data_IF_626674295400
#
_entry.id   IF_626674295400
#
_cell.length_a   1.000
_cell.length_b   1.000
_cell.length_c   1.000
_cell.angle_alpha   90.00
_cell.angle_beta   90.00
_cell.angle_gamma   90.00
#
_symmetry.space_group_name_H-M   'P 1'
#
loop_
_entity.id
_entity.type
_entity.pdbx_description
1 polymer ?
#
# COMPACT_ATOMS: atom_id res chain seq x y z
N UNK A 1 -45.21 54.62 14.06
CA UNK A 1 -46.64 54.58 14.41
C UNK A 1 -47.41 53.83 15.14
N UNK A 2 -47.51 54.33 16.81
CA UNK A 2 -48.38 53.44 17.74
C UNK A 2 -47.57 52.06 18.47
N UNK A 3 -47.14 52.34 19.59
CA UNK A 3 -47.73 52.44 20.82
C UNK A 3 -48.38 51.95 21.51
N UNK A 4 -47.68 50.78 22.60
CA UNK A 4 -48.62 50.42 24.02
C UNK A 4 -47.50 49.62 24.62
N UNK A 5 -46.89 49.74 25.76
CA UNK A 5 -46.04 50.70 26.78
C UNK A 5 -47.50 49.97 28.17
N UNK A 6 -46.64 49.40 29.04
CA UNK A 6 -46.25 50.02 30.22
C UNK A 6 -45.16 49.09 31.68
N UNK A 7 -44.30 49.86 31.63
CA UNK A 7 -44.54 50.53 32.91
C UNK A 7 -44.36 49.72 34.54
N UNK A 8 -43.79 49.58 35.00
CA UNK A 8 -42.55 50.42 35.76
C UNK A 8 -41.79 49.68 37.12
N UNK A 9 -40.95 50.59 37.40
CA UNK A 9 -40.19 50.47 39.03
C UNK A 9 -38.86 49.34 39.16
N UNK A 10 -38.04 50.13 39.09
CA UNK A 10 -36.71 49.74 40.19
C UNK A 10 -36.52 49.62 41.55
N UNK A 11 -35.85 49.39 41.99
CA UNK A 11 -34.21 48.63 41.89
C UNK A 11 -33.24 47.89 42.36
N UNK A 12 -31.94 47.55 42.35
CA UNK A 12 -30.58 47.02 42.81
C UNK A 12 -31.01 45.91 44.16
N UNK A 13 -30.17 45.19 44.68
CA UNK A 13 -29.42 44.88 43.82
C UNK A 13 -29.32 42.77 44.85
N UNK A 14 -29.21 41.90 44.04
CA UNK A 14 -28.75 41.02 44.93
C UNK A 14 -28.09 39.54 44.25
N UNK A 15 -26.79 39.61 44.69
CA UNK A 15 -25.67 38.01 44.66
C UNK A 15 -26.47 37.07 44.04
N UNK A 16 -26.43 36.17 42.98
CA UNK A 16 -26.57 35.03 43.07
C UNK A 16 -25.36 33.99 43.59
N UNK A 17 -26.21 33.52 44.73
CA UNK A 17 -25.34 32.71 45.74
C UNK A 17 -25.66 31.54 45.17
N UNK A 18 -24.58 30.90 44.49
CA UNK A 18 -24.34 29.27 44.13
C UNK A 18 -24.92 28.53 44.98
N UNK A 19 -26.01 27.86 44.87
CA UNK A 19 -26.15 27.09 45.43
C UNK A 19 -25.62 25.80 44.53
N UNK A 20 -24.75 25.07 45.11
CA UNK A 20 -23.84 23.89 45.04
C UNK A 20 -24.68 22.73 45.50
N UNK A 21 -25.83 22.12 44.55
CA UNK A 21 -26.49 20.86 45.06
C UNK A 21 -24.80 20.07 44.48
N UNK A 22 -24.10 19.50 45.97
CA UNK A 22 -23.16 18.62 45.98
C UNK A 22 -23.93 17.16 45.92
N UNK A 23 -25.01 16.59 44.80
CA UNK A 23 -25.04 15.33 44.44
C UNK A 23 -23.61 14.27 43.75
N UNK A 24 -22.97 13.91 45.11
CA UNK A 24 -21.94 13.31 44.16
C UNK A 24 -22.36 12.09 43.90
N UNK A 25 -22.86 12.31 42.66
CA UNK A 25 -23.27 11.01 41.44
C UNK A 25 -21.73 10.11 42.04
N UNK A 26 -21.88 9.32 42.66
CA UNK A 26 -20.56 7.96 42.07
C UNK A 26 -20.94 7.47 40.96
N UNK A 27 -20.05 7.55 39.88
CA UNK A 27 -19.59 7.33 38.85
C UNK A 27 -18.65 6.25 39.13
N UNK A 28 -19.07 4.77 38.76
CA UNK A 28 -18.42 3.55 38.41
C UNK A 28 -17.42 3.97 37.40
N UNK A 29 -16.52 3.71 37.27
CA UNK A 29 -15.30 3.91 35.81
C UNK A 29 -15.14 2.44 35.42
N UNK A 30 -15.68 1.98 35.08
CA UNK A 30 -14.74 0.67 34.40
C UNK A 30 -13.41 0.54 34.16
N UNK A 31 -12.39 0.68 34.67
CA UNK A 31 -10.78 0.20 34.59
C UNK A 31 -10.83 -1.45 33.83
N UNK A 32 -10.86 -1.25 33.03
CA UNK A 32 -9.93 -3.08 32.05
C UNK A 32 -8.71 -3.28 32.30
N UNK A 33 -8.26 -4.68 32.86
CA UNK A 33 -6.66 -4.79 33.23
C UNK A 33 -7.06 -6.28 32.49
N UNK A 34 -6.64 -6.25 31.28
CA UNK A 34 -6.47 -7.71 30.41
C UNK A 34 -5.55 -8.39 30.69
N UNK A 35 -5.47 -9.58 31.17
CA UNK A 35 -3.93 -10.79 31.87
C UNK A 35 -4.28 -11.79 31.08
N UNK A 36 -3.68 -11.42 29.87
CA UNK A 36 -3.25 -12.81 29.02
C UNK A 36 -2.28 -13.69 29.28
N UNK A 37 -2.59 -15.10 30.01
CA UNK A 37 -1.62 -16.05 30.33
C UNK A 37 -2.02 -17.51 29.24
N UNK A 38 -0.61 -17.27 28.79
CA UNK A 38 -0.42 -18.09 27.49
C UNK A 38 0.50 -19.30 28.25
N UNK A 39 -0.44 -20.63 28.04
CA UNK A 39 0.32 -21.98 28.55
C UNK A 39 1.56 -22.70 28.48
N UNK A 40 2.62 -22.10 27.65
CA UNK A 40 4.00 -22.15 27.77
C UNK A 40 4.54 -21.01 27.57
N UNK A 41 5.34 -20.46 28.54
CA UNK A 41 5.98 -19.66 28.47
C UNK A 41 6.27 -18.50 28.55
N UNK A 42 6.23 -17.81 29.83
CA UNK A 42 5.96 -15.81 29.90
C UNK A 42 4.35 -15.37 29.88
N UNK A 43 4.22 -14.74 31.27
CA UNK A 43 2.98 -14.51 31.46
C UNK A 43 2.91 -13.09 30.80
N UNK A 44 2.61 -12.91 29.56
CA UNK A 44 2.78 -11.78 28.92
C UNK A 44 1.02 -10.78 29.71
N UNK A 45 1.20 -10.04 31.16
CA UNK A 45 0.66 -8.82 31.47
C UNK A 45 0.72 -8.02 30.73
N UNK A 46 -0.59 -7.74 29.96
CA UNK A 46 -0.91 -6.42 28.97
C UNK A 46 -1.88 -5.56 29.30
N UNK A 47 -1.86 -4.72 30.45
CA UNK A 47 -2.44 -3.69 30.60
C UNK A 47 -3.05 -2.76 30.00
N UNK A 48 -4.16 -2.52 30.23
CA UNK A 48 -4.91 -1.79 28.50
C UNK A 48 -6.38 -0.83 29.26
N UNK A 49 -6.18 0.42 29.88
CA UNK A 49 -7.22 0.97 30.61
C UNK A 49 -8.04 1.44 29.41
N UNK A 50 -9.68 1.15 29.29
CA UNK A 50 -10.46 1.71 28.40
C UNK A 50 -11.52 2.22 29.41
N UNK A 51 -11.87 3.66 29.07
CA UNK A 51 -12.31 4.56 29.85
C UNK A 51 -13.67 5.03 28.85
N UNK A 52 -14.65 4.59 28.11
CA UNK A 52 -15.62 4.88 27.45
C UNK A 52 -16.72 4.84 28.13
N UNK A 53 -17.98 5.72 27.92
CA UNK A 53 -19.16 5.52 28.05
C UNK A 53 -19.90 4.04 27.61
N UNK A 54 -19.48 3.37 26.45
CA UNK A 54 -19.61 2.02 25.99
C UNK A 54 -18.33 1.15 25.68
N UNK A 55 -17.78 -0.17 25.71
CA UNK A 55 -17.10 -0.69 25.55
C UNK A 55 -17.64 -1.83 25.13
N UNK A 56 -17.32 -1.51 23.56
CA UNK A 56 -17.48 -3.23 22.52
C UNK A 56 -16.52 -4.36 23.07
N UNK A 57 -17.10 -5.61 22.77
CA UNK A 57 -16.67 -6.74 23.13
C UNK A 57 -17.11 -7.60 21.98
N UNK A 58 -15.70 -8.03 21.09
CA UNK A 58 -16.47 -8.89 19.98
C UNK A 58 -14.76 -9.39 19.09
N UNK A 59 -14.92 -10.38 18.39
CA UNK A 59 -13.88 -10.70 16.83
C UNK A 59 -13.35 -9.43 15.88
N UNK A 60 -14.54 -8.54 15.93
CA UNK A 60 -14.37 -7.30 14.97
C UNK A 60 -12.83 -6.60 15.29
N UNK A 61 -12.11 -6.37 14.60
CA UNK A 61 -10.98 -5.33 15.33
C UNK A 61 -11.32 -3.94 15.43
N UNK A 62 -12.81 -3.37 15.00
CA UNK A 62 -13.40 -1.83 15.66
C UNK A 62 -13.50 -2.24 17.07
N UNK A 63 -13.79 -3.47 17.93
CA UNK A 63 -14.07 -3.69 19.35
C UNK A 63 -13.19 -2.98 20.11
N UNK A 64 -13.38 -2.29 21.01
CA UNK A 64 -12.14 -1.94 22.32
C UNK A 64 -11.49 -3.22 22.64
N UNK A 65 -12.64 -4.03 23.08
CA UNK A 65 -11.59 -5.58 23.57
C UNK A 65 -12.00 -6.37 22.40
N UNK A 66 -10.58 -6.77 22.08
CA UNK A 66 -10.56 -7.50 20.22
C UNK A 66 -10.86 -9.32 20.74
N UNK A 67 -11.35 -9.90 21.04
CA UNK A 67 -11.11 -11.73 21.50
C UNK A 67 -11.08 -12.63 20.14
N UNK A 68 -10.40 -12.81 19.52
CA UNK A 68 -9.78 -13.64 18.03
C UNK A 68 -10.45 -15.12 18.10
N UNK A 69 -11.40 -15.37 18.38
CA UNK A 69 -12.18 -16.69 18.61
C UNK A 69 -13.36 -16.62 17.67
N UNK A 70 -13.61 -18.10 17.17
CA UNK A 70 -14.59 -18.30 15.80
C UNK A 70 -16.22 -18.46 16.58
N UNK A 71 -16.13 -18.76 18.35
CA UNK A 71 -17.41 -18.53 18.74
C UNK A 71 -17.78 -17.41 18.53
N UNK A 72 -17.35 -16.09 18.79
CA UNK A 72 -16.88 -14.62 19.21
C UNK A 72 -17.79 -14.02 17.96
N UNK A 73 -18.93 -13.27 18.07
CA UNK A 73 -19.27 -12.73 17.03
C UNK A 73 -18.22 -11.66 16.82
N UNK A 74 -18.66 -10.95 15.17
CA UNK A 74 -17.91 -9.27 15.58
C UNK A 74 -18.14 -8.30 16.50
N UNK A 75 -19.52 -8.08 16.46
CA UNK A 75 -19.73 -7.61 17.91
C UNK A 75 -20.66 -8.50 18.82
N UNK A 76 -20.07 -8.79 20.00
CA UNK A 76 -20.75 -9.95 20.92
C UNK A 76 -21.27 -9.77 22.02
N UNK A 77 -20.79 -8.60 22.92
CA UNK A 77 -21.22 -7.98 24.46
C UNK A 77 -20.63 -6.71 24.22
N UNK A 78 -21.80 -5.68 24.46
CA UNK A 78 -21.07 -4.50 25.21
C UNK A 78 -21.53 -4.29 26.49
N UNK A 79 -20.31 -3.25 27.03
CA UNK A 79 -20.30 -3.37 28.42
C UNK A 79 -20.28 -1.53 28.95
N UNK A 80 -21.16 -1.54 29.87
CA UNK A 80 -21.58 0.09 29.83
C UNK A 80 -21.87 0.64 31.22
N UNK A 81 -21.38 1.61 31.64
CA UNK A 81 -21.72 2.06 32.79
C UNK A 81 -22.81 3.05 33.21
N UNK A 82 -23.59 2.74 34.29
CA UNK A 82 -24.75 3.06 34.36
C UNK A 82 -25.23 3.61 35.47
N UNK A 83 -24.35 4.55 36.01
CA UNK A 83 -24.10 5.64 37.21
C UNK A 83 -23.26 5.18 38.02
N UNK A 84 -24.16 4.26 39.24
CA UNK A 84 -23.34 3.79 40.32
C UNK A 84 -23.11 1.77 39.65
N UNK A 85 -23.11 1.00 38.80
CA UNK A 85 -23.23 0.13 38.03
C UNK A 85 -22.56 0.10 36.84
N UNK A 86 -21.45 -1.28 36.83
CA UNK A 86 -21.31 -1.72 35.24
C UNK A 86 -22.34 -2.42 34.69
N UNK A 87 -22.96 -2.45 33.54
CA UNK A 87 -24.15 -3.67 32.97
C UNK A 87 -23.44 -4.09 31.93
N UNK A 88 -23.23 -5.78 31.81
CA UNK A 88 -22.99 -6.13 30.29
C UNK A 88 -24.28 -6.32 29.35
N UNK A 89 -24.61 -6.53 28.43
CA UNK A 89 -25.51 -6.78 27.30
C UNK A 89 -25.04 -7.72 25.89
N UNK A 90 -25.55 -8.73 25.90
CA UNK A 90 -25.13 -9.25 24.63
C UNK A 90 -25.69 -8.59 23.30
N UNK A 91 -25.07 -8.65 22.45
CA UNK A 91 -25.66 -8.20 21.17
C UNK A 91 -26.26 -9.14 20.01
N UNK A 92 -27.45 -8.70 19.28
CA UNK A 92 -27.87 -9.35 18.61
C UNK A 92 -28.34 -10.57 18.87
N UNK A 93 -27.79 -11.89 18.29
CA UNK A 93 -27.79 -13.62 18.27
C UNK A 93 -27.13 -14.04 19.55
N UNK A 94 -25.85 -13.14 19.96
CA UNK A 94 -24.69 -13.34 20.72
C UNK A 94 -25.19 -13.81 22.28
N UNK A 95 -24.65 -14.84 22.48
CA UNK A 95 -25.22 -15.46 24.06
C UNK A 95 -23.99 -15.14 25.14
N UNK A 96 -24.00 -14.68 26.00
CA UNK A 96 -23.18 -14.27 27.52
C UNK A 96 -23.66 -15.23 28.49
N UNK A 97 -22.47 -15.99 29.03
CA UNK A 97 -22.61 -16.88 30.54
C UNK A 97 -22.20 -16.21 31.44
N UNK A 98 -22.79 -15.72 32.46
CA UNK A 98 -22.45 -15.02 33.77
C UNK A 98 -22.50 -16.61 34.63
N UNK A 99 -21.63 -16.53 35.99
CA UNK A 99 -21.40 -17.89 36.37
C UNK A 99 -22.41 -19.20 36.46
N UNK A 100 -22.08 -19.41 34.90
CA UNK A 100 -22.28 -20.67 34.51
C UNK A 100 -24.18 -20.73 33.42
N UNK A 101 -24.75 -19.55 34.02
CA UNK A 101 -25.81 -19.05 33.62
C UNK A 101 -26.05 -18.31 31.57
N UNK A 102 -26.76 -18.79 31.35
CA UNK A 102 -26.76 -18.20 29.62
C UNK A 102 -28.17 -16.79 30.30
N UNK A 103 -27.16 -15.78 29.84
CA UNK A 103 -27.70 -14.55 29.92
C UNK A 103 -27.80 -13.40 29.10
N UNK A 104 -28.71 -12.40 28.68
CA UNK A 104 -28.91 -11.62 27.58
C UNK A 104 -28.16 -10.38 28.29
N UNK A 105 -28.29 -9.98 29.67
CA UNK A 105 -27.29 -9.16 29.92
C UNK A 105 -27.48 -8.73 31.52
N UNK A 106 -26.57 -8.55 32.55
CA UNK A 106 -26.98 -8.54 34.28
C UNK A 106 -26.20 -7.54 34.15
N UNK A 107 -26.22 -6.87 35.40
CA UNK A 107 -25.91 -5.43 36.60
C UNK A 107 -24.60 -6.59 36.77
N UNK A 108 -23.22 -6.37 36.84
CA UNK A 108 -21.85 -6.71 37.33
C UNK A 108 -21.53 -6.51 38.59
N UNK A 109 -21.36 -7.66 39.55
CA UNK A 109 -20.59 -7.83 40.54
C UNK A 109 -19.58 -8.02 40.67
N UNK A 110 -18.59 -7.37 42.19
CA UNK A 110 -16.94 -8.24 42.19
C UNK A 110 -17.45 -9.54 42.48
N UNK A 111 -16.64 -10.50 41.31
CA UNK A 111 -16.53 -11.92 42.00
C UNK A 111 -17.23 -12.14 40.95
N UNK A 112 -17.99 -11.83 40.20
CA UNK A 112 -18.62 -12.38 38.89
C UNK A 112 -17.79 -12.94 37.82
N UNK A 113 -18.38 -13.68 37.27
CA UNK A 113 -17.40 -15.20 35.99
C UNK A 113 -18.24 -14.72 34.87
N UNK A 114 -17.61 -14.02 33.58
CA UNK A 114 -18.69 -14.12 32.30
C UNK A 114 -17.47 -14.54 31.63
N UNK A 115 -18.50 -15.20 31.05
CA UNK A 115 -17.73 -16.50 29.82
C UNK A 115 -18.13 -16.02 28.31
N UNK A 116 -17.13 -15.68 27.27
CA UNK A 116 -17.67 -15.61 26.10
C UNK A 116 -16.95 -16.19 24.96
N UNK A 117 -17.47 -17.19 25.13
CA UNK A 117 -16.62 -18.22 23.47
C UNK A 117 -15.62 -19.39 24.71
N UNK A 118 -14.41 -18.72 24.38
CA UNK A 118 -13.43 -19.27 24.66
C UNK A 118 -12.51 -18.80 25.84
N UNK A 119 -13.08 -17.55 26.08
CA UNK A 119 -12.50 -16.76 27.26
C UNK A 119 -13.54 -16.15 28.65
N UNK A 120 -13.28 -15.88 29.65
CA UNK A 120 -13.73 -15.39 31.13
C UNK A 120 -12.91 -14.41 31.54
N UNK A 121 -13.88 -13.80 31.46
CA UNK A 121 -14.23 -12.40 32.03
C UNK A 121 -13.82 -12.69 33.59
N UNK A 122 -13.64 -12.10 34.55
CA UNK A 122 -13.27 -12.22 36.25
C UNK A 122 -13.35 -10.59 36.34
N UNK A 123 -14.72 -10.39 37.15
CA UNK A 123 -14.46 -8.91 38.01
C UNK A 123 -14.34 -9.03 38.98
N UNK A 124 -13.31 -7.91 39.45
CA UNK A 124 -12.68 -7.75 40.80
C UNK A 124 -12.87 -6.00 41.20
N UNK A 125 -12.41 -6.00 42.36
CA UNK A 125 -12.26 -4.95 42.66
C UNK A 125 -10.88 -3.91 42.70
N UNK A 126 -10.45 -2.87 42.20
CA UNK A 126 -10.09 -2.32 42.21
C UNK A 126 -8.93 -1.46 43.48
N UNK A 127 -7.69 -2.47 43.18
CA UNK A 127 -7.13 -1.99 44.50
C UNK A 127 -6.37 -0.29 44.45
N UNK A 128 -6.35 0.41 42.96
CA UNK A 128 -6.15 1.42 43.26
C UNK A 128 -6.98 2.85 43.03
N UNK A 129 -8.27 2.43 43.64
CA UNK A 129 -9.19 3.51 44.06
C UNK A 129 -8.51 5.16 44.49
N UNK A 130 -7.93 5.53 44.01
CA UNK A 130 -7.38 6.82 44.36
C UNK A 130 -8.60 7.65 44.27
N UNK A 131 -9.22 8.36 44.86
CA UNK A 131 -10.59 9.60 44.98
C UNK A 131 -11.78 8.99 44.37
N UNK A 132 -12.20 7.76 45.54
CA UNK A 132 -13.49 7.39 45.61
C UNK A 132 -14.29 7.18 44.71
N UNK A 133 -13.76 7.09 43.56
CA UNK A 133 -14.57 6.60 42.42
C UNK A 133 -14.32 4.68 42.32
N UNK A 134 -15.50 4.10 42.80
CA UNK A 134 -15.56 2.75 42.84
C UNK A 134 -14.96 2.38 41.02
N UNK A 135 -13.75 1.55 41.11
CA UNK A 135 -13.43 1.28 39.65
C UNK A 135 -13.52 -0.23 40.09
N UNK A 136 -14.05 -0.96 38.72
CA UNK A 136 -14.46 -2.46 38.37
C UNK A 136 -13.03 -3.19 37.66
N UNK A 137 -12.13 -3.88 38.05
CA UNK A 137 -11.31 -4.36 36.99
C UNK A 137 -11.77 -5.51 36.33
N UNK A 138 -11.60 -5.97 35.47
CA UNK A 138 -11.82 -6.75 34.58
C UNK A 138 -10.83 -7.70 34.04
N UNK A 139 -10.40 -8.59 34.85
CA UNK A 139 -9.21 -9.64 34.08
C UNK A 139 -9.83 -10.80 33.33
N UNK A 140 -9.29 -10.40 32.00
CA UNK A 140 -9.65 -11.50 30.67
C UNK A 140 -8.66 -12.54 30.39
N UNK A 141 -9.02 -13.93 30.94
CA UNK A 141 -8.12 -15.31 30.83
C UNK A 141 -9.14 -16.24 29.81
N UNK A 142 -8.28 -16.70 28.99
CA UNK A 142 -8.55 -17.88 27.71
C UNK A 142 -8.51 -18.89 28.83
N UNK A 143 -9.89 -19.58 28.56
CA UNK A 143 -10.76 -21.12 29.18
C UNK A 143 -9.94 -21.87 28.31
N UNK A 144 -9.11 -22.70 28.48
CA UNK A 144 -8.91 -24.04 27.45
C UNK A 144 -9.72 -24.95 28.61
N UNK A 145 -10.92 -25.49 28.05
CA UNK A 145 -11.39 -26.42 28.93
C UNK A 145 -10.34 -27.74 28.75
N UNK A 146 -10.14 -28.26 30.24
CA UNK A 146 -9.23 -29.24 30.61
C UNK A 146 -10.53 -30.24 29.81
N UNK A 147 -9.90 -31.75 29.01
CA UNK A 147 -11.16 -32.33 28.05
C UNK A 147 -10.93 -32.30 26.73
N UNK A 148 -10.04 -33.05 26.16
CA UNK A 148 -10.24 -33.43 24.78
C UNK A 148 -11.45 -34.11 23.91
N UNK A 149 -12.74 -33.50 24.66
CA UNK A 149 -13.95 -34.36 24.44
C UNK A 149 -14.69 -33.58 24.04
N UNK A 150 -14.51 -32.19 23.15
CA UNK A 150 -14.85 -31.39 22.33
C UNK A 150 -14.48 -31.31 21.05
N UNK A 151 -13.69 -32.00 20.87
CA UNK A 151 -13.17 -32.36 19.21
C UNK A 151 -14.06 -33.27 18.22
N UNK A 152 -14.64 -33.87 19.02
CA UNK A 152 -15.68 -34.89 17.59
C UNK A 152 -16.42 -34.29 17.75
N UNK A 153 -17.36 -33.59 17.11
CA UNK A 153 -18.81 -32.83 17.16
C UNK A 153 -18.96 -31.15 16.03
N UNK A 154 -17.79 -31.40 15.59
CA UNK A 154 -17.52 -29.68 14.24
C UNK A 154 -17.23 -30.77 12.96
N UNK A 155 -18.08 -31.41 12.35
CA UNK A 155 -17.69 -32.65 11.16
C UNK A 155 -17.08 -31.67 9.68
N UNK A 156 -16.30 -31.45 9.31
CA UNK A 156 -15.50 -32.52 8.34
C UNK A 156 -17.04 -32.05 7.41
N UNK A 157 -16.94 -31.29 6.66
CA UNK A 157 -16.97 -31.26 5.55
C UNK A 157 -15.73 -31.59 4.67
N UNK A 158 -15.36 -33.15 4.87
CA UNK A 158 -14.98 -33.50 3.45
C UNK A 158 -14.54 -33.32 2.50
N UNK A 159 -13.71 -32.68 2.29
CA UNK A 159 -12.81 -32.18 0.80
C UNK A 159 -11.46 -33.56 0.70
N UNK A 160 -11.56 -34.91 0.85
CA UNK A 160 -10.62 -35.68 0.93
C UNK A 160 -10.41 -35.93 -0.72
N UNK A 161 -9.64 -35.41 -1.59
CA UNK A 161 -9.11 -35.43 -2.87
C UNK A 161 -7.81 -35.70 -2.59
N UNK A 162 -6.83 -36.56 -2.43
CA UNK A 162 -6.11 -37.19 -2.73
C UNK A 162 -5.03 -35.87 -2.38
N UNK A 163 -3.57 -35.56 -1.68
CA UNK A 163 -2.98 -34.77 -1.66
C UNK A 163 -3.36 -33.64 -1.07
N UNK A 164 -2.97 -33.12 0.67
CA UNK A 164 -3.07 -31.83 0.97
C UNK A 164 -2.22 -31.63 2.52
N UNK A 165 -1.08 -32.22 2.10
CA UNK A 165 -0.01 -32.18 3.08
C UNK A 165 1.22 -31.04 2.87
N UNK A 166 0.88 -29.86 2.01
CA UNK A 166 1.32 -28.69 1.85
C UNK A 166 0.97 -27.94 2.81
N UNK A 167 1.71 -27.58 4.41
CA UNK A 167 0.97 -26.85 5.20
C UNK A 167 0.91 -25.51 4.20
N UNK A 168 -0.24 -24.24 4.76
CA UNK A 168 0.45 -23.09 4.32
C UNK A 168 1.66 -22.25 3.60
N UNK A 169 2.30 -22.61 4.64
CA UNK A 169 3.95 -22.24 4.49
C UNK A 169 4.52 -22.54 3.53
N UNK A 170 4.40 -24.22 3.21
CA UNK A 170 4.64 -25.17 2.28
C UNK A 170 4.30 -24.35 0.68
N UNK A 171 3.24 -24.15 0.49
CA UNK A 171 2.13 -23.98 0.10
C UNK A 171 2.54 -22.66 -0.75
N UNK A 172 3.08 -21.35 0.00
CA UNK A 172 3.16 -20.01 -0.19
C UNK A 172 4.65 -20.13 -1.04
N UNK A 173 5.41 -20.88 0.00
CA UNK A 173 7.00 -21.20 -0.84
C UNK A 173 6.54 -21.82 -2.25
N UNK A 174 6.29 -23.09 -2.70
CA UNK A 174 5.93 -23.68 -4.15
C UNK A 174 5.35 -22.92 -4.62
N UNK A 175 4.43 -21.63 -4.75
CA UNK A 175 3.99 -20.63 -5.59
C UNK A 175 4.81 -19.62 -6.09
N UNK A 176 5.48 -19.22 -4.86
CA UNK A 176 6.85 -18.20 -4.31
C UNK A 176 7.68 -18.43 -5.77
N UNK A 177 8.07 -19.87 -5.57
CA UNK A 177 9.52 -20.51 -6.27
C UNK A 177 8.92 -20.27 -7.29
N UNK A 178 7.41 -20.91 -8.09
CA UNK A 178 6.86 -21.09 -8.95
C UNK A 178 7.06 -19.66 -10.19
N UNK A 179 6.39 -18.92 -9.45
CA UNK A 179 6.58 -17.16 -9.95
C UNK A 179 8.02 -16.52 -10.14
N UNK A 180 8.73 -17.20 -9.31
CA UNK A 180 10.28 -16.77 -9.36
C UNK A 180 11.09 -17.59 -10.51
N UNK A 181 10.84 -18.36 -10.93
CA UNK A 181 11.15 -19.89 -12.21
C UNK A 181 10.93 -19.33 -13.31
N UNK A 182 9.41 -18.74 -12.83
CA UNK A 182 8.26 -18.85 -14.62
C UNK A 182 8.72 -17.23 -14.97
N UNK A 183 9.02 -16.03 -14.09
CA UNK A 183 8.88 -14.52 -14.22
C UNK A 183 10.30 -14.10 -14.10
N UNK A 184 11.21 -15.12 -14.03
CA UNK A 184 12.46 -14.43 -13.25
C UNK A 184 13.91 -15.45 -14.24
N UNK A 185 13.77 -17.00 -13.75
CA UNK A 185 15.01 -17.92 -14.03
C UNK A 185 14.75 -18.16 -15.52
N UNK A 186 13.11 -18.39 -15.66
CA UNK A 186 13.16 -18.99 -17.61
C UNK A 186 13.15 -17.82 -18.42
N UNK A 187 12.44 -16.26 -18.68
CA UNK A 187 12.88 -15.36 -19.06
C UNK A 187 14.84 -15.46 -19.51
N UNK A 188 15.47 -15.21 -18.48
CA UNK A 188 16.97 -15.05 -18.56
C UNK A 188 17.57 -16.18 -19.47
N UNK A 189 17.00 -17.68 -18.52
CA UNK A 189 17.95 -18.80 -19.08
C UNK A 189 17.16 -18.89 -21.19
N UNK A 190 16.05 -18.38 -21.11
CA UNK A 190 15.36 -18.23 -22.75
C UNK A 190 16.42 -17.17 -23.44
N UNK A 191 16.80 -15.86 -22.69
CA UNK A 191 17.65 -14.81 -23.84
C UNK A 191 18.88 -15.41 -23.72
N UNK A 192 19.73 -16.24 -22.77
CA UNK A 192 21.22 -16.72 -23.06
C UNK A 192 21.31 -17.89 -24.36
N UNK A 193 19.82 -18.81 -24.27
CA UNK A 193 20.37 -19.76 -25.00
C UNK A 193 20.00 -19.42 -26.11
N UNK A 194 19.41 -18.27 -26.64
CA UNK A 194 18.69 -17.95 -27.71
C UNK A 194 20.23 -17.39 -28.63
N UNK A 195 20.69 -16.38 -27.93
CA UNK A 195 21.85 -15.46 -28.39
C UNK A 195 22.82 -17.13 -28.65
N UNK A 196 22.99 -18.28 -28.15
CA UNK A 196 23.77 -19.02 -28.72
C UNK A 196 23.39 -19.68 -30.05
N UNK A 197 22.39 -19.46 -30.07
CA UNK A 197 21.71 -19.97 -31.60
C UNK A 197 22.22 -18.97 -32.69
N UNK A 198 22.01 -18.08 -32.19
CA UNK A 198 22.12 -16.95 -33.61
C UNK A 198 23.49 -16.34 -33.73
N UNK A 199 24.51 -16.46 -33.01
CA UNK A 199 26.17 -16.97 -33.86
C UNK A 199 25.88 -17.70 -34.72
N UNK A 200 25.67 -18.97 -34.73
CA UNK A 200 25.61 -19.87 -35.37
C UNK A 200 24.93 -19.78 -36.77
N UNK A 201 23.88 -19.10 -36.62
CA UNK A 201 22.77 -18.68 -38.25
C UNK A 201 23.82 -17.81 -39.02
N UNK A 202 24.38 -18.04 -39.78
CA UNK A 202 25.36 -17.25 -40.71
C UNK A 202 24.66 -17.98 -42.22
N UNK A 203 23.56 -18.51 -41.98
CA UNK A 203 22.66 -18.88 -43.28
C UNK A 203 21.26 -18.93 -43.16
N UNK A 204 20.70 -18.01 -42.60
CA UNK A 204 19.28 -17.86 -42.57
C UNK A 204 19.29 -16.32 -43.27
N UNK A 205 18.87 -16.56 -44.47
CA UNK A 205 18.77 -15.07 -45.82
C UNK A 205 18.07 -14.18 -44.76
N UNK A 206 18.41 -12.92 -45.01
CA UNK A 206 17.67 -11.34 -44.50
C UNK A 206 16.54 -11.59 -45.19
N UNK A 207 15.03 -12.43 -45.32
CA UNK A 207 14.18 -11.83 -45.43
C UNK A 207 13.02 -13.44 -45.00
N UNK A 208 13.59 -13.84 -43.27
CA UNK A 208 12.61 -14.56 -43.14
C UNK A 208 12.10 -13.47 -41.58
N UNK A 209 11.10 -12.85 -41.90
CA UNK A 209 10.60 -12.26 -40.23
C UNK A 209 10.38 -13.39 -39.37
N UNK A 210 10.19 -13.01 -37.96
CA UNK A 210 9.76 -13.50 -36.91
C UNK A 210 10.07 -15.35 -37.23
N UNK A 211 10.69 -15.62 -36.24
CA UNK A 211 11.02 -16.98 -35.61
C UNK A 211 9.92 -17.40 -35.24
N UNK A 212 9.39 -18.65 -35.48
CA UNK A 212 8.16 -19.34 -35.30
C UNK A 212 7.29 -18.90 -34.03
N UNK A 213 6.60 -18.14 -33.96
CA UNK A 213 5.76 -17.85 -33.14
C UNK A 213 4.99 -19.29 -31.77
N UNK A 214 5.62 -19.66 -31.29
CA UNK A 214 5.46 -20.70 -30.15
C UNK A 214 6.24 -21.66 -29.43
N UNK A 215 7.87 -21.22 -30.39
CA UNK A 215 9.18 -22.35 -29.00
C UNK A 215 9.07 -21.75 -27.78
N UNK A 216 9.62 -22.48 -26.80
CA UNK A 216 9.45 -22.00 -25.56
C UNK A 216 10.42 -21.16 -24.95
N UNK A 217 11.53 -20.82 -25.94
CA UNK A 217 12.46 -19.86 -25.62
C UNK A 217 11.72 -18.83 -26.08
N UNK A 218 11.23 -18.58 -27.36
CA UNK A 218 10.56 -17.27 -27.83
C UNK A 218 9.71 -16.49 -26.82
N UNK A 219 8.79 -17.26 -26.13
CA UNK A 219 7.99 -16.82 -25.31
C UNK A 219 8.44 -16.79 -23.97
N UNK A 220 9.58 -17.01 -23.73
CA UNK A 220 10.59 -16.60 -22.25
C UNK A 220 11.56 -15.14 -22.93
N UNK A 221 11.61 -14.89 -24.21
CA UNK A 221 12.19 -13.24 -24.40
C UNK A 221 11.46 -12.69 -24.09
N UNK A 222 10.36 -12.97 -25.21
CA UNK A 222 9.13 -12.09 -25.27
C UNK A 222 8.36 -11.01 -24.18
N UNK A 223 9.17 -12.13 -23.20
CA UNK A 223 8.38 -11.43 -21.98
C UNK A 223 8.23 -10.31 -21.18
N UNK A 224 10.12 -9.71 -21.48
CA UNK A 224 10.36 -8.56 -21.11
C UNK A 224 10.83 -7.27 -22.63
N UNK A 225 10.21 -7.42 -23.52
CA UNK A 225 10.31 -6.52 -24.96
C UNK A 225 9.16 -5.35 -24.23
N UNK A 226 9.42 -4.22 -24.23
CA UNK A 226 8.80 -3.09 -23.85
C UNK A 226 8.52 -2.10 -25.11
N UNK A 227 8.11 -3.32 -25.97
CA UNK A 227 7.66 -2.41 -27.36
C UNK A 227 8.63 -2.62 -28.49
N UNK A 228 7.56 -2.29 -29.91
CA UNK A 228 7.86 -2.36 -31.25
C UNK A 228 9.47 -1.01 -31.25
N UNK A 229 10.21 -1.42 -31.99
CA UNK A 229 11.12 -0.16 -32.43
C UNK A 229 10.63 0.62 -33.47
N UNK A 230 11.28 1.98 -34.08
CA UNK A 230 10.58 2.65 -34.62
C UNK A 230 11.14 2.32 -36.12
N UNK A 231 10.22 2.72 -36.61
CA UNK A 231 10.24 2.84 -38.50
C UNK A 231 11.49 2.45 -39.02
N UNK A 232 12.67 3.54 -38.39
CA UNK A 232 13.89 3.97 -38.76
C UNK A 232 14.82 2.39 -38.62
N UNK A 233 14.56 1.65 -37.68
CA UNK A 233 14.79 0.95 -36.89
C UNK A 233 14.10 -0.23 -36.96
N UNK A 234 13.51 -0.62 -37.81
CA UNK A 234 12.28 -1.96 -38.25
C UNK A 234 13.12 -3.22 -38.32
N UNK A 235 14.16 -3.26 -38.81
CA UNK A 235 15.09 -4.07 -39.58
C UNK A 235 15.60 -5.02 -38.50
N UNK A 236 15.68 -4.35 -37.06
CA UNK A 236 16.26 -5.05 -35.53
C UNK A 236 15.50 -5.71 -35.10
N UNK A 237 13.73 -5.36 -35.69
CA UNK A 237 13.10 -6.38 -34.65
C UNK A 237 13.24 -6.79 -33.19
N UNK A 238 13.47 -7.86 -32.90
CA UNK A 238 13.91 -8.29 -31.37
C UNK A 238 15.69 -8.14 -31.76
N UNK A 239 16.29 -7.82 -32.13
CA UNK A 239 17.37 -8.00 -32.11
C UNK A 239 17.91 -6.83 -30.51
N UNK A 240 17.38 -6.89 -29.48
CA UNK A 240 17.50 -5.72 -28.76
C UNK A 240 19.00 -5.54 -28.20
N UNK A 241 20.09 -6.47 -28.30
CA UNK A 241 21.71 -6.65 -28.34
C UNK A 241 22.61 -5.62 -29.41
N UNK A 242 21.94 -5.29 -29.85
CA UNK A 242 22.25 -4.31 -31.73
C UNK A 242 22.68 -2.70 -30.81
N UNK A 243 22.06 -2.85 -29.66
CA UNK A 243 21.80 -1.39 -28.78
C UNK A 243 21.93 -1.06 -27.29
N UNK A 244 21.17 -2.41 -26.89
CA UNK A 244 21.71 -2.96 -25.13
C UNK A 244 22.99 -3.71 -25.27
N UNK A 245 24.07 -3.13 -25.08
CA UNK A 245 25.05 -3.72 -25.02
C UNK A 245 25.61 -4.50 -23.57
N UNK A 246 25.04 -3.68 -22.68
CA UNK A 246 25.04 -4.47 -21.21
C UNK A 246 23.73 -4.50 -20.46
N UNK A 247 23.50 -5.74 -20.16
CA UNK A 247 22.29 -5.42 -19.50
C UNK A 247 22.26 -4.58 -17.68
N UNK A 248 21.13 -3.51 -17.28
CA UNK A 248 21.00 -2.38 -16.95
C UNK A 248 21.56 -1.38 -16.66
N UNK A 249 21.84 -1.59 -17.81
CA UNK A 249 22.57 0.20 -18.46
C UNK A 249 22.03 0.45 -19.57
N UNK A 250 21.04 1.88 -19.29
CA UNK A 250 20.86 2.28 -20.42
C UNK A 250 21.92 2.55 -21.80
N UNK A 251 21.10 2.26 -22.83
CA UNK A 251 21.85 2.76 -24.30
C UNK A 251 22.50 4.33 -24.37
N UNK A 252 23.53 4.57 -24.89
CA UNK A 252 24.46 5.07 -24.69
C UNK A 252 24.90 6.12 -26.01
N UNK A 253 25.25 7.29 -26.22
CA UNK A 253 25.26 8.05 -28.06
C UNK A 253 26.45 7.23 -28.15
N UNK A 254 27.75 6.60 -27.72
CA UNK A 254 28.36 5.37 -28.53
C UNK A 254 27.88 4.63 -28.71
N UNK A 255 26.65 3.85 -28.33
CA UNK A 255 26.53 2.33 -29.04
C UNK A 255 25.83 2.96 -30.51
N UNK A 256 24.47 4.07 -30.35
CA UNK A 256 24.80 4.28 -31.70
C UNK A 256 25.33 5.09 -32.68
N UNK A 257 26.60 5.33 -32.28
CA UNK A 257 27.75 5.99 -33.43
C UNK A 257 28.81 4.93 -33.72
N UNK A 258 28.33 3.84 -33.64
CA UNK A 258 28.47 2.57 -34.23
C UNK A 258 28.44 2.56 -35.60
N UNK A 259 26.60 2.75 -35.81
CA UNK A 259 26.85 2.84 -37.16
C UNK A 259 26.36 4.29 -37.47
N UNK A 260 25.96 5.08 -36.43
CA UNK A 260 25.75 6.92 -36.98
C UNK A 260 27.34 7.36 -36.67
N UNK A 261 28.25 7.31 -36.79
CA UNK A 261 29.51 7.73 -37.09
C UNK A 261 29.88 8.88 -37.85
N UNK A 262 29.18 9.25 -39.01
CA UNK A 262 29.20 10.19 -40.04
C UNK A 262 27.73 11.19 -39.86
N UNK A 263 27.59 11.85 -38.87
CA UNK A 263 26.41 12.91 -38.45
C UNK A 263 27.32 14.23 -38.06
N UNK A 264 26.25 14.68 -38.22
CA UNK A 264 26.72 16.54 -37.88
C UNK A 264 25.99 16.80 -36.57
N UNK A 265 26.33 17.50 -36.06
CA UNK A 265 26.52 18.22 -34.85
C UNK A 265 25.16 18.61 -34.64
N UNK A 266 23.98 18.77 -33.49
CA UNK A 266 23.12 19.64 -33.68
C UNK A 266 23.17 21.42 -33.90
N UNK A 267 24.10 21.31 -33.11
CA UNK A 267 25.28 22.96 -33.24
C UNK A 267 26.65 23.11 -33.17
N UNK A 268 27.26 24.59 -33.53
CA UNK A 268 28.53 24.86 -33.44
C UNK A 268 29.30 24.27 -32.33
N UNK A 269 29.95 23.21 -31.62
CA UNK A 269 30.53 22.47 -30.95
C UNK A 269 31.59 23.58 -30.05
N UNK A 270 32.23 24.26 -30.95
CA UNK A 270 33.01 25.56 -31.04
C UNK A 270 33.10 26.31 -29.86
N UNK A 271 31.42 26.75 -30.30
CA UNK A 271 30.72 27.77 -29.92
C UNK A 271 30.08 27.42 -28.39
N UNK A 272 28.97 26.11 -28.36
CA UNK A 272 28.38 25.69 -27.70
C UNK A 272 28.57 24.39 -27.39
N UNK A 273 29.93 24.23 -26.56
CA UNK A 273 30.53 22.59 -26.43
C UNK A 273 29.61 22.12 -25.00
N UNK A 274 28.40 22.70 -24.19
CA UNK A 274 27.29 22.14 -23.56
C UNK A 274 26.40 21.67 -24.23
N UNK A 275 26.01 21.80 -25.79
CA UNK A 275 25.29 21.00 -26.29
C UNK A 275 25.96 19.74 -27.32
N UNK A 276 27.07 19.49 -27.36
CA UNK A 276 27.43 18.29 -28.00
C UNK A 276 26.53 17.41 -27.91
N UNK A 277 26.05 16.51 -28.89
CA UNK A 277 25.50 15.32 -28.88
C UNK A 277 26.18 14.27 -28.19
N UNK A 278 27.38 13.69 -28.26
CA UNK A 278 27.84 13.17 -27.21
C UNK A 278 27.98 13.15 -25.34
N UNK A 279 28.01 14.37 -25.57
CA UNK A 279 27.35 14.55 -23.81
C UNK A 279 26.33 14.86 -23.63
N UNK A 280 25.04 15.11 -24.40
CA UNK A 280 24.03 14.97 -24.18
C UNK A 280 23.51 14.24 -24.29
N UNK A 281 23.47 13.14 -25.03
CA UNK A 281 23.56 11.72 -25.46
C UNK A 281 22.07 11.71 -26.72
N UNK A 282 21.81 10.78 -27.24
CA UNK A 282 21.06 10.81 -28.51
C UNK A 282 19.58 10.45 -27.77
N UNK A 283 19.40 9.88 -27.09
CA UNK A 283 18.02 9.28 -26.27
C UNK A 283 17.56 10.45 -25.16
N UNK A 284 17.61 11.64 -25.38
CA UNK A 284 17.75 12.89 -24.64
C UNK A 284 16.44 13.07 -25.72
N UNK A 285 16.54 13.18 -27.16
CA UNK A 285 15.92 13.81 -27.58
C UNK A 285 15.35 12.70 -29.11
N UNK A 286 16.05 11.40 -29.15
CA UNK A 286 15.52 10.08 -30.08
C UNK A 286 15.29 9.31 -29.25
N UNK A 287 13.84 8.90 -29.09
CA UNK A 287 13.70 8.35 -28.21
C UNK A 287 13.09 6.86 -29.00
N UNK A 288 13.71 5.75 -28.20
CA UNK A 288 13.22 3.94 -28.89
C UNK A 288 12.64 3.99 -28.52
N UNK A 289 11.81 2.54 -29.02
CA UNK A 289 10.43 1.93 -28.28
C UNK A 289 8.92 2.44 -28.51
N UNK A 290 8.77 3.62 -29.05
CA UNK A 290 7.48 4.70 -29.45
C UNK A 290 6.92 3.75 -30.96
N UNK A 291 7.00 2.65 -31.24
CA UNK A 291 6.45 1.82 -32.36
C UNK A 291 6.72 2.35 -33.53
N UNK A 292 5.85 2.47 -34.70
CA UNK A 292 6.21 3.23 -36.35
C UNK A 292 6.02 4.23 -36.16
N UNK A 293 6.13 5.22 -34.66
CA UNK A 293 6.24 6.88 -34.75
C UNK A 293 8.37 6.98 -34.80
N UNK A 294 8.08 8.04 -35.65
CA UNK A 294 9.43 8.64 -35.87
C UNK A 294 10.05 8.51 -34.63
N UNK A 295 11.84 8.51 -34.23
CA UNK A 295 12.40 8.69 -33.04
C UNK A 295 12.32 10.39 -32.51
N UNK A 296 12.09 10.90 -33.80
CA UNK A 296 11.36 12.53 -32.77
C UNK A 296 10.14 12.14 -32.80
N UNK A 297 9.78 12.57 -31.27
CA UNK A 297 8.54 12.57 -30.69
C UNK A 297 7.81 13.77 -31.44
N UNK A 298 6.52 13.94 -31.85
CA UNK A 298 5.96 15.07 -32.22
C UNK A 298 5.87 16.30 -30.99
N UNK A 299 6.38 15.63 -29.88
CA UNK A 299 5.93 16.77 -28.44
C UNK A 299 7.69 17.52 -28.44
N UNK A 300 6.85 18.78 -28.26
CA UNK A 300 7.55 20.50 -27.99
C UNK A 300 8.60 19.84 -26.81
N UNK A 301 8.27 19.03 -25.93
CA UNK A 301 8.74 18.89 -24.28
C UNK A 301 10.39 18.71 -24.47
N UNK A 302 10.87 17.35 -25.54
CA UNK A 302 11.91 17.03 -25.45
C UNK A 302 12.89 18.54 -26.44
N UNK A 303 12.50 19.39 -27.19
CA UNK A 303 13.40 20.40 -27.59
C UNK A 303 13.39 21.60 -26.62
N UNK A 304 12.28 21.96 -25.97
CA UNK A 304 11.99 23.51 -25.32
C UNK A 304 13.06 22.78 -24.21
N UNK A 305 13.24 21.76 -23.41
CA UNK A 305 14.18 21.47 -22.23
C UNK A 305 15.59 22.33 -22.55
N UNK A 306 15.82 22.71 -23.29
CA UNK A 306 17.33 23.67 -24.21
C UNK A 306 16.63 24.79 -24.96
N UNK A 307 15.46 24.85 -26.00
CA UNK A 307 15.29 25.95 -26.23
C UNK A 307 14.58 26.88 -25.48
N UNK A 308 14.23 26.88 -24.81
CA UNK A 308 12.70 27.69 -23.49
C UNK A 308 13.48 28.79 -23.36
N UNK A 309 15.18 28.43 -23.19
CA UNK A 309 15.98 29.53 -22.21
C UNK A 309 17.56 29.77 -23.28
N UNK A 310 16.98 29.99 -24.48
CA UNK A 310 18.53 30.24 -25.56
C UNK A 310 19.44 31.51 -25.12
N UNK A 311 18.67 32.19 -24.59
CA UNK A 311 19.49 34.21 -23.88
C UNK A 311 20.00 33.54 -22.75
N UNK A 312 19.71 32.89 -21.83
CA UNK A 312 20.96 32.17 -20.99
C UNK A 312 21.97 30.91 -21.15
N UNK A 313 21.35 30.06 -21.88
CA UNK A 313 22.15 28.93 -21.97
C UNK A 313 23.08 29.02 -22.89
N UNK A 314 22.71 30.00 -24.32
CA UNK A 314 24.06 30.78 -25.07
C UNK A 314 24.66 31.60 -24.53
N UNK A 315 24.59 32.19 -23.25
CA UNK A 315 25.07 33.63 -22.82
C UNK A 315 25.04 34.67 -23.67
N UNK A 316 23.65 34.91 -24.36
CA UNK A 316 23.60 36.27 -25.37
C UNK A 316 24.49 35.85 -26.47
N UNK A 317 24.99 34.68 -26.76
CA UNK A 317 26.00 34.18 -27.93
C UNK A 317 25.33 34.14 -29.32
N UNK A 318 24.17 34.27 -29.09
CA UNK A 318 22.95 34.21 -30.36
C UNK A 318 21.90 35.16 -30.57
N UNK A 319 21.62 35.77 -31.80
CA UNK A 319 20.14 36.05 -31.39
C UNK A 319 19.04 35.53 -32.26
N UNK A 320 18.16 34.90 -31.12
CA UNK A 320 17.18 33.18 -31.18
C UNK A 320 16.63 34.01 -30.38
N UNK A 321 14.85 33.68 -30.26
CA UNK A 321 13.96 34.21 -29.25
C UNK A 321 13.69 32.49 -28.83
N UNK A 322 13.91 32.64 -27.35
CA UNK A 322 13.16 31.53 -26.68
C UNK A 322 11.98 30.91 -27.53
N UNK A 323 11.80 29.21 -27.09
CA UNK A 323 10.94 28.80 -27.42
C UNK A 323 10.34 27.79 -26.54
N UNK A 324 9.18 28.01 -26.23
CA UNK A 324 8.29 27.53 -24.96
C UNK A 324 7.41 26.37 -25.63
N UNK A 325 6.82 26.71 -26.60
CA UNK A 325 6.32 25.54 -27.27
C UNK A 325 6.11 24.99 -28.88
N UNK A 326 5.97 24.68 -29.78
CA UNK A 326 5.18 24.74 -31.29
C UNK A 326 4.72 25.06 -31.76
N UNK A 327 3.62 25.79 -30.62
CA UNK A 327 2.40 27.05 -31.00
C UNK A 327 2.73 28.34 -31.15
N UNK A 328 4.14 28.27 -30.00
CA UNK A 328 4.65 29.79 -30.48
C UNK A 328 6.16 29.76 -31.15
N UNK A 329 6.49 29.18 -31.64
CA UNK A 329 8.01 28.39 -32.49
C UNK A 329 7.50 29.68 -33.63
N UNK A 330 8.75 30.08 -34.25
CA UNK A 330 8.61 31.52 -35.15
C UNK A 330 8.72 30.21 -36.52
N UNK A 331 8.46 30.96 -37.32
CA UNK A 331 8.78 30.10 -38.91
C UNK A 331 10.21 29.38 -39.16
N UNK A 332 10.60 27.92 -39.19
CA UNK A 332 11.77 28.06 -39.35
C UNK A 332 12.69 29.04 -40.75
N UNK A 333 13.91 29.78 -40.10
CA UNK A 333 14.63 30.43 -40.69
C UNK A 333 15.80 29.61 -40.98
N UNK A 334 16.38 29.65 -42.45
CA UNK A 334 17.55 28.56 -42.79
C UNK A 334 18.60 29.60 -42.77
N UNK A 335 19.17 29.49 -41.43
CA UNK A 335 20.41 30.29 -40.66
C UNK A 335 21.54 29.89 -41.97
N UNK A 336 21.74 31.10 -42.92
CA UNK A 336 23.25 30.28 -43.75
C UNK A 336 24.34 30.52 -42.33
N UNK A 337 25.28 29.66 -42.41
CA UNK A 337 26.39 30.49 -41.64
C UNK A 337 26.83 30.76 -42.31
N UNK A 338 27.59 32.48 -42.18
CA UNK A 338 28.09 33.11 -42.54
C UNK A 338 29.45 32.15 -42.68
N UNK A 339 30.32 31.80 -43.35
CA UNK A 339 31.72 31.42 -43.30
C UNK A 339 32.44 32.45 -43.56
N UNK A 340 33.47 32.97 -42.42
CA UNK A 340 34.18 33.97 -42.28
C UNK A 340 35.81 32.97 -42.91
#
# INVERSE_FOLDING_TARGET
MCRYQSDFWWPWPVTFSWCFFTGRHHRVRVLLRIIRRQAIGDITTQESSHSAPIIRIGRGADCDIHLPDAGIQLEHATLESRGDYAFIQAVGHASISVNEKVVDGIRLQVGDRIRLGLYELKVQESIEAVDGDEALVLTCERYEPDDAVLLGKAGTTTGSGVGARLGMRGLSWALGSLIFLMFFVWPIAAHYSAESRDVGALDTAMTAGHQPVGDWTTWGRSAWLTGAVSRSHALFGDECTSCHQKAFVPVNATDCLTCHNDLQEHVRVEQFSFASLDATGCLQCHQEHEGNDQLVLNDSRLCVNCHQNLAATSKGLVEVSDVVSFSQHPEFRVHGVKSN
#
